data_IF_702921961064
#
_entry.id   IF_702921961064
#
_cell.length_a   1.000
_cell.length_b   1.000
_cell.length_c   1.000
_cell.angle_alpha   90.00
_cell.angle_beta   90.00
_cell.angle_gamma   90.00
#
_symmetry.space_group_name_H-M   'P 1'
#
loop_
_entity.id
_entity.type
_entity.pdbx_description
1 polymer ?
#
# COMPACT_ATOMS: atom_id res chain seq x y z
N UNK A 1 -7.35 90.45 30.84
CA UNK A 1 -6.72 90.31 29.75
C UNK A 1 -6.04 89.09 29.62
N UNK A 2 -6.13 87.81 29.04
CA UNK A 2 -5.50 87.28 28.68
C UNK A 2 -4.44 86.37 29.60
N UNK A 3 -4.88 85.39 30.32
CA UNK A 3 -3.70 84.10 30.04
C UNK A 3 -3.32 83.34 28.88
N UNK A 4 -2.03 83.61 28.44
CA UNK A 4 -1.46 82.70 27.23
C UNK A 4 -1.09 81.44 28.13
N UNK A 5 -1.97 80.12 27.54
CA UNK A 5 -1.35 78.76 28.09
C UNK A 5 0.02 78.70 27.90
N UNK A 6 0.95 78.45 27.80
CA UNK A 6 2.41 77.56 27.40
C UNK A 6 2.06 76.14 26.81
N UNK A 7 1.33 75.66 25.88
CA UNK A 7 1.90 74.59 25.38
C UNK A 7 3.08 74.53 24.81
N UNK A 8 4.29 73.54 25.57
CA UNK A 8 5.52 73.69 24.93
C UNK A 8 5.61 72.53 24.08
N UNK A 9 5.73 72.02 23.20
CA UNK A 9 6.57 70.98 22.61
C UNK A 9 6.30 69.45 22.81
N UNK A 10 5.39 68.81 22.59
CA UNK A 10 5.55 67.49 21.86
C UNK A 10 5.56 66.51 20.38
N UNK A 11 5.84 68.22 19.67
CA UNK A 11 5.93 67.50 18.16
C UNK A 11 6.87 66.97 17.80
N UNK A 12 8.13 66.88 17.95
CA UNK A 12 9.18 66.12 17.56
C UNK A 12 8.67 64.52 17.55
N UNK A 13 8.91 64.14 18.99
CA UNK A 13 9.14 63.01 19.89
C UNK A 13 8.13 62.09 19.37
N UNK A 14 6.84 62.48 19.19
CA UNK A 14 5.45 61.58 18.77
C UNK A 14 5.78 61.09 17.16
N UNK A 15 6.28 62.17 16.39
CA UNK A 15 6.76 62.24 15.17
C UNK A 15 7.48 60.86 14.87
N UNK A 16 8.55 61.43 15.64
CA UNK A 16 9.70 60.22 15.10
C UNK A 16 9.90 59.02 15.49
N UNK A 17 9.03 58.47 16.94
CA UNK A 17 8.27 57.58 17.19
C UNK A 17 7.49 56.79 16.45
N UNK A 18 6.28 57.54 15.82
CA UNK A 18 5.22 56.74 15.06
C UNK A 18 6.50 56.35 13.85
N UNK A 19 6.95 57.03 13.32
CA UNK A 19 7.41 56.76 11.92
C UNK A 19 8.64 55.84 12.24
N UNK A 20 9.37 55.57 13.03
CA UNK A 20 9.91 53.97 13.86
C UNK A 20 9.09 52.76 13.76
N UNK A 21 8.12 53.34 14.29
CA UNK A 21 7.16 52.15 14.77
C UNK A 21 5.78 51.76 13.13
N UNK A 22 6.31 52.32 11.90
CA UNK A 22 5.75 52.51 10.56
C UNK A 22 6.96 51.52 10.12
N UNK A 23 8.11 51.79 10.21
CA UNK A 23 9.31 51.61 9.57
C UNK A 23 9.29 50.14 9.62
N UNK A 24 9.25 49.91 11.17
CA UNK A 24 9.40 48.19 11.85
C UNK A 24 8.67 47.55 11.29
N UNK A 25 7.15 47.59 11.33
CA UNK A 25 5.93 47.17 10.86
C UNK A 25 6.49 46.84 8.84
N UNK A 26 6.94 47.48 8.36
CA UNK A 26 6.86 47.62 7.08
C UNK A 26 8.05 46.79 6.90
N UNK A 27 8.93 47.08 7.62
CA UNK A 27 10.37 46.00 7.50
C UNK A 27 9.75 44.25 7.61
N UNK A 28 9.20 44.73 8.94
CA UNK A 28 8.57 43.17 9.16
C UNK A 28 7.72 42.21 7.72
N UNK A 29 6.59 43.46 7.39
CA UNK A 29 5.68 42.84 5.77
C UNK A 29 7.08 41.99 5.38
N UNK A 30 7.80 43.22 4.68
CA UNK A 30 8.65 42.98 3.44
C UNK A 30 9.30 41.92 3.75
N UNK A 31 9.94 42.01 4.99
CA UNK A 31 10.55 40.30 5.36
C UNK A 31 9.60 39.28 5.38
N UNK A 32 8.88 39.02 6.03
CA UNK A 32 7.89 38.21 5.76
C UNK A 32 7.35 37.58 4.17
N UNK A 33 7.16 38.74 3.31
CA UNK A 33 6.75 38.21 1.80
C UNK A 33 7.65 37.92 1.36
N UNK A 34 9.37 38.50 1.08
CA UNK A 34 10.65 38.10 0.83
C UNK A 34 11.27 36.50 1.49
N UNK A 35 11.33 36.14 2.64
CA UNK A 35 11.33 34.87 3.35
C UNK A 35 10.21 34.01 2.41
N UNK A 36 8.88 34.22 1.94
CA UNK A 36 8.06 33.26 1.75
C UNK A 36 8.08 33.28 0.18
N UNK A 37 8.69 34.53 -0.43
CA UNK A 37 9.07 33.90 -1.52
C UNK A 37 10.61 33.26 -2.47
N UNK A 38 11.08 33.03 -1.14
CA UNK A 38 12.83 32.44 -1.03
C UNK A 38 12.16 30.89 -1.02
N UNK A 39 10.60 30.41 -0.66
CA UNK A 39 10.87 28.85 -0.38
C UNK A 39 10.82 28.45 -1.98
N UNK A 40 11.79 28.22 -2.63
CA UNK A 40 11.59 27.28 -4.04
C UNK A 40 10.49 26.19 -3.74
N UNK A 41 9.41 26.88 -4.10
CA UNK A 41 8.32 25.54 -4.82
C UNK A 41 8.90 24.42 -5.61
N UNK A 42 9.18 23.75 -5.25
CA UNK A 42 9.48 22.55 -6.17
C UNK A 42 7.98 21.75 -7.40
N UNK A 43 8.40 22.24 -8.44
CA UNK A 43 6.86 22.06 -9.30
C UNK A 43 6.63 20.35 -9.32
N UNK A 44 5.56 20.00 -9.42
CA UNK A 44 4.67 18.93 -9.26
C UNK A 44 4.79 17.90 -10.51
N UNK A 45 5.37 16.67 -10.73
CA UNK A 45 5.04 16.41 -12.04
C UNK A 45 3.95 16.12 -12.73
N UNK A 46 4.21 16.38 -13.85
CA UNK A 46 3.01 16.41 -15.05
C UNK A 46 2.79 15.10 -15.34
N UNK A 47 1.44 14.43 -14.71
CA UNK A 47 1.32 13.00 -15.12
C UNK A 47 -0.36 12.96 -15.85
N UNK A 48 -0.70 12.22 -16.35
CA UNK A 48 -2.45 12.24 -16.47
C UNK A 48 -2.71 10.45 -16.29
N UNK A 49 -3.28 10.28 -15.16
CA UNK A 49 -3.94 9.40 -14.91
C UNK A 49 -4.91 8.96 -15.08
N UNK A 50 -5.84 6.97 -15.49
CA UNK A 50 -6.99 6.71 -15.36
C UNK A 50 -6.63 5.79 -14.64
N UNK A 51 -8.17 5.45 -13.49
CA UNK A 51 -8.52 4.59 -12.46
C UNK A 51 -9.76 3.44 -13.18
N UNK A 52 -10.08 2.54 -13.64
CA UNK A 52 -10.83 1.77 -13.87
C UNK A 52 -11.17 0.76 -12.92
N UNK A 53 -12.44 -0.01 -13.20
CA UNK A 53 -12.07 -1.51 -12.19
C UNK A 53 -11.85 -2.68 -12.91
N UNK A 54 -11.01 -3.43 -12.13
CA UNK A 54 -9.89 -4.36 -12.55
C UNK A 54 -10.68 -5.69 -12.49
N UNK A 55 -9.53 -6.70 -13.03
CA UNK A 55 -10.14 -8.14 -13.03
C UNK A 55 -10.46 -8.39 -11.53
N UNK A 56 -9.48 -7.98 -10.77
CA UNK A 56 -9.20 -8.42 -9.02
C UNK A 56 -10.40 -8.11 -8.67
N UNK A 57 -10.97 -9.11 -7.40
CA UNK A 57 -12.42 -8.92 -6.17
C UNK A 57 -11.75 -7.24 -5.69
N UNK A 58 -12.48 -6.44 -5.75
CA UNK A 58 -12.70 -5.13 -4.73
C UNK A 58 -11.35 -4.23 -5.18
N UNK A 59 -10.60 -4.35 -6.98
CA UNK A 59 -9.46 -3.64 -6.66
C UNK A 59 -10.15 -2.41 -8.15
N UNK A 60 -9.12 -1.23 -8.23
CA UNK A 60 -9.13 -0.87 -9.26
C UNK A 60 -7.72 -0.93 -9.75
N UNK A 61 -7.99 -0.88 -11.62
CA UNK A 61 -6.25 -0.52 -11.95
C UNK A 61 -6.22 1.00 -12.12
N UNK A 62 -5.31 1.28 -11.89
CA UNK A 62 -4.89 2.66 -11.84
C UNK A 62 -3.63 2.71 -12.77
N UNK A 63 -3.78 3.08 -13.87
CA UNK A 63 -2.78 3.63 -15.04
C UNK A 63 -2.34 4.68 -15.03
N UNK A 64 -0.86 4.79 -15.67
CA UNK A 64 -0.25 6.18 -15.77
C UNK A 64 -0.43 6.12 -17.58
N UNK A 65 -1.22 6.66 -18.05
CA UNK A 65 -2.03 7.15 -19.01
C UNK A 65 -0.66 8.02 -20.12
N UNK A 66 -0.18 9.21 -19.61
CA UNK A 66 0.90 9.73 -20.19
C UNK A 66 1.69 10.97 -19.10
N UNK A 67 2.53 11.33 -19.42
CA UNK A 67 3.19 12.31 -18.33
C UNK A 67 4.93 11.76 -18.05
N UNK A 68 5.35 12.56 -17.39
CA UNK A 68 6.66 12.00 -16.61
C UNK A 68 6.47 10.62 -16.03
N UNK A 69 7.74 10.48 -15.64
CA UNK A 69 8.03 9.54 -14.78
C UNK A 69 7.40 9.75 -13.20
N UNK A 70 7.00 8.95 -12.56
CA UNK A 70 6.84 8.71 -11.79
C UNK A 70 7.43 8.18 -10.38
N UNK A 71 8.16 8.73 -9.35
CA UNK A 71 8.28 7.89 -8.20
C UNK A 71 7.70 7.41 -7.30
N UNK A 72 7.74 6.37 -7.23
CA UNK A 72 7.09 5.71 -6.25
C UNK A 72 7.31 6.07 -4.83
N UNK A 73 8.24 5.97 -4.49
CA UNK A 73 8.70 6.58 -3.10
C UNK A 73 8.62 8.46 -2.83
N UNK A 74 8.10 9.11 -3.65
CA UNK A 74 7.35 10.39 -3.90
C UNK A 74 5.86 10.61 -3.83
N UNK A 75 5.41 9.36 -3.87
CA UNK A 75 3.91 9.27 -3.98
C UNK A 75 2.75 8.57 -3.02
N UNK A 76 1.70 8.82 -2.68
CA UNK A 76 1.01 8.17 -1.66
C UNK A 76 -0.69 8.25 -2.30
N UNK A 77 -1.10 7.11 -2.12
CA UNK A 77 -2.50 6.46 -2.24
C UNK A 77 -3.80 6.63 -1.47
N UNK A 78 -3.78 8.34 -0.64
CA UNK A 78 -4.75 8.53 0.00
C UNK A 78 -6.10 8.07 -0.49
N UNK A 79 -6.77 6.82 0.47
CA UNK A 79 -7.80 6.50 0.76
C UNK A 79 -7.81 5.25 0.10
N UNK A 80 -6.88 4.48 -0.61
CA UNK A 80 -6.51 3.35 -0.64
C UNK A 80 -5.81 2.32 0.76
N UNK A 81 -6.72 0.97 0.64
CA UNK A 81 -5.86 0.10 1.61
C UNK A 81 -4.42 0.10 2.13
N UNK A 82 -3.88 0.01 0.75
CA UNK A 82 -2.49 0.38 1.11
C UNK A 82 -1.92 1.94 0.38
N UNK A 83 -2.02 2.67 1.23
CA UNK A 83 -1.51 4.36 1.02
C UNK A 83 -0.32 4.09 0.00
N UNK A 84 0.34 3.12 -0.20
CA UNK A 84 2.24 2.83 -0.22
C UNK A 84 1.90 1.85 -1.50
N UNK A 85 1.23 1.53 -1.71
CA UNK A 85 1.12 0.65 -2.71
C UNK A 85 1.70 1.20 -4.18
N UNK A 86 2.35 1.93 -4.29
CA UNK A 86 3.14 2.23 -5.58
C UNK A 86 4.73 2.61 -5.08
N UNK A 87 4.90 2.27 -3.98
CA UNK A 87 6.26 2.23 -3.18
C UNK A 87 7.53 1.27 -4.37
N UNK A 88 8.89 1.32 -3.84
CA UNK A 88 9.73 0.59 -4.99
C UNK A 88 9.52 0.67 -6.40
N UNK A 89 8.66 1.29 -7.23
CA UNK A 89 8.98 1.30 -8.40
C UNK A 89 8.50 2.75 -9.04
N UNK A 90 8.97 2.83 -10.17
CA UNK A 90 8.98 3.78 -11.08
C UNK A 90 7.76 3.68 -11.74
N UNK A 91 7.08 4.70 -11.85
CA UNK A 91 5.59 4.39 -13.09
C UNK A 91 5.92 5.25 -14.32
N UNK A 92 5.80 4.60 -15.19
CA UNK A 92 6.01 4.76 -16.86
C UNK A 92 4.84 4.91 -17.49
N UNK A 93 4.37 5.84 -18.21
CA UNK A 93 3.57 5.56 -19.56
C UNK A 93 3.38 4.38 -20.14
N UNK A 94 1.72 3.57 -19.32
CA UNK A 94 1.43 2.36 -19.87
C UNK A 94 1.36 1.54 -18.49
N UNK A 95 2.18 1.96 -17.26
CA UNK A 95 2.17 0.88 -15.92
C UNK A 95 0.86 1.26 -15.77
N UNK A 96 0.41 -0.35 -14.69
CA UNK A 96 -0.87 -0.26 -13.86
C UNK A 96 -0.19 -0.82 -12.70
N UNK A 97 -1.08 -0.17 -11.49
CA UNK A 97 -1.06 -0.89 -10.27
C UNK A 97 -3.14 -1.14 -10.02
N UNK A 98 -2.85 -2.04 -9.12
CA UNK A 98 -4.11 -2.33 -8.78
C UNK A 98 -4.13 -1.80 -7.18
N UNK A 99 -5.59 -1.41 -7.04
CA UNK A 99 -5.58 -0.20 -5.52
C UNK A 99 -7.04 -0.85 -5.15
N UNK A 100 -6.61 -0.64 -4.03
CA UNK A 100 -7.87 -1.24 -3.29
C UNK A 100 -8.69 0.19 -2.05
N UNK A 101 -9.76 1.12 -3.02
CA UNK A 101 -10.34 1.92 -2.75
C UNK A 101 -10.83 1.78 -0.88
N UNK A 102 -10.65 2.30 -0.06
CA UNK A 102 -11.11 2.13 1.38
C UNK A 102 -12.25 3.18 1.32
N UNK A 103 -12.29 4.40 0.95
CA UNK A 103 -12.95 5.61 0.44
C UNK A 103 -13.40 5.87 -0.81
N UNK A 104 -14.42 6.72 -0.45
CA UNK A 104 -15.04 7.17 -1.61
C UNK A 104 -14.55 7.99 -2.61
N UNK A 105 -13.16 8.75 -2.23
CA UNK A 105 -12.34 9.50 -2.50
C UNK A 105 -11.02 9.02 -2.72
N UNK A 106 -10.50 8.76 -3.91
CA UNK A 106 -9.04 8.39 -3.60
C UNK A 106 -7.91 9.41 -4.36
N UNK A 107 -7.09 9.58 -3.69
CA UNK A 107 -6.47 10.92 -3.81
C UNK A 107 -4.56 10.85 -4.08
N UNK A 108 -4.33 10.04 -5.21
CA UNK A 108 -2.84 10.74 -5.71
C UNK A 108 -2.41 11.90 -5.39
N UNK A 109 -1.02 11.84 -3.95
CA UNK A 109 -0.53 12.52 -3.55
C UNK A 109 1.10 12.66 -3.69
N UNK A 110 1.52 13.75 -4.02
CA UNK A 110 3.11 13.89 -4.54
C UNK A 110 3.82 14.55 -3.64
N UNK A 111 5.27 14.41 -2.83
CA UNK A 111 5.79 14.57 -1.84
C UNK A 111 7.17 15.26 -2.66
N UNK A 112 7.52 16.70 -2.94
CA UNK A 112 8.89 17.12 -2.90
C UNK A 112 9.84 17.03 -1.58
N UNK A 113 11.09 17.19 -2.01
CA UNK A 113 12.31 17.11 -1.49
C UNK A 113 12.43 17.84 -0.50
N UNK A 114 11.98 19.19 -0.37
CA UNK A 114 11.83 20.24 0.36
C UNK A 114 10.50 20.43 1.39
N UNK A 115 9.75 19.38 1.38
CA UNK A 115 8.66 19.22 1.82
C UNK A 115 7.08 20.02 1.48
N UNK A 116 7.22 20.18 0.43
CA UNK A 116 6.51 20.79 -0.41
C UNK A 116 4.97 19.03 -0.85
N UNK A 117 4.28 19.44 -1.04
CA UNK A 117 2.93 18.24 -1.08
C UNK A 117 2.10 18.98 -1.93
N UNK A 118 1.70 18.18 -3.03
CA UNK A 118 1.12 18.24 -4.35
C UNK A 118 -0.13 17.14 -4.50
N UNK A 119 -1.53 17.70 -4.42
CA UNK A 119 -2.40 15.98 -5.11
C UNK A 119 -2.35 16.51 -6.65
N UNK A 120 -2.18 15.46 -7.43
CA UNK A 120 -1.69 15.49 -8.36
C UNK A 120 -2.99 14.76 -9.40
N UNK A 121 -3.55 13.84 -8.74
CA UNK A 121 -4.80 13.66 -8.97
C UNK A 121 -6.05 12.96 -8.08
N UNK A 122 -7.58 13.17 -8.28
CA UNK A 122 -8.49 12.76 -7.52
C UNK A 122 -9.42 12.09 -8.13
N UNK A 123 -10.31 11.05 -7.53
CA UNK A 123 -10.78 10.10 -8.53
C UNK A 123 -12.03 10.08 -7.17
N UNK A 124 -13.34 9.35 -7.91
CA UNK A 124 -14.06 9.19 -7.33
C UNK A 124 -15.18 7.91 -7.40
N UNK A 125 -15.31 6.78 -6.45
CA UNK A 125 -14.66 5.87 -6.43
C UNK A 125 -15.86 4.64 -5.65
N UNK A 126 -16.05 3.74 -5.96
CA UNK A 126 -17.68 2.80 -5.04
C UNK A 126 -16.32 2.03 -4.38
N UNK A 127 -16.18 2.17 -3.20
CA UNK A 127 -15.18 1.16 -2.52
C UNK A 127 -15.91 -0.01 -2.75
N UNK A 128 -15.13 -0.94 -2.49
CA UNK A 128 -15.15 -2.81 -3.06
C UNK A 128 -15.14 -3.53 -1.70
N UNK A 129 -14.26 -3.05 -0.95
CA UNK A 129 -13.53 -3.92 0.28
C UNK A 129 -14.67 -3.62 1.85
N UNK A 130 -14.69 -4.31 2.68
CA UNK A 130 -15.76 -4.53 3.75
C UNK A 130 -15.82 -3.45 4.32
N UNK A 131 -16.10 -2.36 5.65
CA UNK A 131 -15.90 -1.66 6.25
C UNK A 131 -15.08 -2.23 7.35
N UNK A 132 -14.17 -1.80 8.31
CA UNK A 132 -13.24 -1.98 8.87
C UNK A 132 -13.88 -1.83 10.59
N UNK A 133 -13.83 -3.16 11.29
CA UNK A 133 -14.65 -2.78 12.63
C UNK A 133 -12.80 -2.19 13.50
N UNK A 134 -11.96 -2.39 12.95
CA UNK A 134 -10.88 -2.24 13.50
C UNK A 134 -9.74 -1.22 12.90
N UNK A 135 -8.68 -0.64 12.95
CA UNK A 135 -7.79 0.13 12.63
C UNK A 135 -6.40 -0.46 13.08
N UNK A 136 -5.37 0.50 12.85
CA UNK A 136 -4.39 -0.04 13.13
C UNK A 136 -3.53 0.53 14.62
N UNK A 137 -4.40 1.47 15.54
CA UNK A 137 -4.52 1.81 16.35
C UNK A 137 -4.39 -0.03 17.81
N UNK A 138 -5.39 -0.51 16.95
CA UNK A 138 -5.99 -1.88 17.86
C UNK A 138 -4.25 -2.76 17.43
N UNK A 139 -3.98 -2.98 16.68
CA UNK A 139 -2.76 -3.98 16.44
C UNK A 139 -1.42 -3.21 16.90
N UNK A 140 -1.43 -2.14 17.11
CA UNK A 140 -0.16 -1.76 17.82
C UNK A 140 -0.44 -1.73 19.45
N UNK A 141 -1.79 -2.05 19.82
CA UNK A 141 -2.14 -2.12 21.15
C UNK A 141 -1.89 -3.72 21.68
N UNK A 142 -1.91 -4.42 20.55
CA UNK A 142 -1.61 -5.69 20.88
C UNK A 142 0.10 -6.16 20.97
N UNK A 143 0.96 -5.40 19.81
CA UNK A 143 2.39 -5.35 20.23
C UNK A 143 2.89 -4.96 21.37
N UNK A 144 2.15 -3.95 21.71
CA UNK A 144 2.29 -2.94 23.03
C UNK A 144 2.44 -4.02 24.48
N UNK A 145 1.26 -4.77 24.51
CA UNK A 145 0.92 -5.75 25.31
C UNK A 145 1.94 -6.92 25.09
N UNK A 146 3.07 -7.14 24.29
CA UNK A 146 3.75 -8.53 23.89
C UNK A 146 3.01 -9.56 23.67
N UNK A 147 1.99 -9.80 22.87
CA UNK A 147 1.25 -10.71 21.86
C UNK A 147 2.16 -11.69 21.44
N UNK A 148 2.12 -12.76 21.65
CA UNK A 148 2.81 -13.84 21.23
C UNK A 148 2.65 -14.17 19.86
N UNK A 149 0.89 -13.88 19.44
CA UNK A 149 0.52 -14.03 18.17
C UNK A 149 -0.52 -12.91 18.06
N UNK A 150 -0.72 -12.73 16.90
CA UNK A 150 -1.66 -11.56 16.41
C UNK A 150 -3.08 -12.27 16.09
N UNK A 151 -4.03 -12.87 16.51
CA UNK A 151 -5.43 -13.18 16.10
C UNK A 151 -6.17 -12.25 15.98
N UNK A 152 -6.75 -12.41 14.17
CA UNK A 152 -7.47 -11.21 14.07
C UNK A 152 -9.39 -12.47 13.27
N UNK A 153 -10.13 -12.14 14.09
CA UNK A 153 -11.49 -12.54 13.73
C UNK A 153 -12.77 -11.23 13.45
N UNK A 154 -12.15 -10.26 12.98
CA UNK A 154 -12.89 -8.96 12.49
C UNK A 154 -12.24 -8.62 11.10
N UNK A 155 -13.17 -7.28 10.57
CA UNK A 155 -12.41 -7.09 9.61
C UNK A 155 -11.43 -5.67 9.84
N UNK A 156 -9.84 -5.72 9.66
CA UNK A 156 -9.04 -5.44 10.16
C UNK A 156 -8.73 -4.24 8.85
N UNK A 157 -8.40 -2.76 9.16
CA UNK A 157 -7.78 -1.87 8.23
C UNK A 157 -6.66 -1.50 8.82
N UNK A 158 -5.78 -2.22 8.18
CA UNK A 158 -4.19 -2.31 8.30
C UNK A 158 -3.35 -2.80 7.92
N UNK A 159 -1.84 -2.44 7.68
CA UNK A 159 -0.86 -3.46 7.34
C UNK A 159 -0.78 -4.46 8.37
N UNK A 160 -0.39 -5.08 8.53
CA UNK A 160 0.01 -6.45 9.81
C UNK A 160 1.18 -6.33 9.58
N UNK A 161 1.87 -5.65 10.22
CA UNK A 161 3.44 -5.93 10.58
C UNK A 161 4.06 -6.34 11.94
N UNK A 162 4.18 -7.90 12.03
CA UNK A 162 4.18 -7.94 13.54
C UNK A 162 5.59 -9.04 13.36
N UNK A 163 6.21 -9.30 14.94
CA UNK A 163 7.48 -10.18 15.03
C UNK A 163 7.27 -11.35 15.60
N UNK A 164 5.88 -12.07 15.19
CA UNK A 164 5.06 -13.03 15.72
C UNK A 164 3.97 -13.42 14.84
N UNK A 165 3.92 -14.82 15.03
CA UNK A 165 2.54 -15.67 14.37
C UNK A 165 1.55 -14.70 14.21
N UNK A 166 0.46 -14.53 12.86
CA UNK A 166 -0.11 -14.14 12.26
C UNK A 166 -1.32 -15.02 12.00
N UNK A 167 -2.05 -14.79 12.87
CA UNK A 167 -3.37 -15.85 12.49
C UNK A 167 -4.64 -15.83 12.13
N UNK A 168 -5.55 -15.61 11.06
CA UNK A 168 -6.95 -15.19 11.00
C UNK A 168 -7.74 -16.25 11.25
N UNK A 169 -8.92 -16.04 11.56
CA UNK A 169 -9.95 -16.76 12.14
C UNK A 169 -11.23 -16.68 11.29
N UNK A 170 -12.51 -17.01 11.63
CA UNK A 170 -13.43 -17.00 11.10
C UNK A 170 -14.02 -14.79 11.43
N UNK A 171 -14.52 -15.36 10.90
CA UNK A 171 -14.88 -13.45 10.30
C UNK A 171 -13.34 -12.62 10.33
N UNK A 172 -12.24 -12.96 10.22
CA UNK A 172 -11.37 -12.32 9.79
C UNK A 172 -11.09 -12.04 8.41
N UNK A 173 -10.92 -10.08 7.99
CA UNK A 173 -10.33 -9.60 6.90
C UNK A 173 -9.32 -8.85 7.35
N UNK A 174 -8.34 -8.83 6.30
CA UNK A 174 -7.64 -7.57 6.89
C UNK A 174 -7.75 -7.05 5.42
N UNK A 175 -8.04 -5.87 5.50
CA UNK A 175 -8.17 -4.40 4.59
C UNK A 175 -6.14 -4.02 4.19
N UNK A 176 -5.28 -4.68 3.40
CA UNK A 176 -3.99 -4.07 4.08
C UNK A 176 -3.01 -5.24 3.90
N UNK A 177 -1.48 -5.29 4.02
CA UNK A 177 -0.30 -6.27 3.87
C UNK A 177 -0.35 -6.85 5.27
N UNK A 178 -0.28 -8.38 5.34
CA UNK A 178 0.29 -9.31 6.22
C UNK A 178 1.55 -9.42 5.97
N UNK A 179 2.68 -8.91 6.94
CA UNK A 179 4.40 -9.42 7.31
C UNK A 179 4.65 -9.96 8.43
N UNK A 180 4.72 -11.03 8.83
CA UNK A 180 5.31 -11.58 9.98
C UNK A 180 6.94 -12.38 10.23
N UNK A 181 7.05 -11.24 10.93
CA UNK A 181 8.58 -11.18 10.92
C UNK A 181 8.95 -12.35 12.29
N UNK A 182 9.95 -13.33 11.57
CA UNK A 182 10.02 -14.37 12.46
C UNK A 182 8.96 -15.40 13.29
N UNK A 183 8.11 -15.22 12.34
CA UNK A 183 6.47 -15.61 12.42
C UNK A 183 6.14 -16.74 11.57
N UNK A 184 4.64 -16.94 11.67
CA UNK A 184 4.32 -17.98 10.69
C UNK A 184 3.22 -17.10 10.17
N UNK A 185 2.21 -17.08 9.28
CA UNK A 185 1.29 -16.99 8.90
C UNK A 185 0.18 -17.98 8.78
N UNK A 186 -0.94 -17.65 9.24
CA UNK A 186 -1.82 -18.89 9.35
C UNK A 186 -3.26 -18.74 9.05
N UNK A 187 -3.83 -18.72 7.98
CA UNK A 187 -5.33 -18.07 7.42
C UNK A 187 -6.30 -19.15 6.80
N UNK A 188 -7.10 -19.52 8.06
CA UNK A 188 -7.89 -20.81 8.07
C UNK A 188 -9.52 -20.23 8.89
N UNK A 189 -10.51 -20.99 8.31
CA UNK A 189 -11.79 -21.20 8.21
C UNK A 189 -12.43 -20.04 7.53
N UNK A 190 -12.68 -20.29 6.54
CA UNK A 190 -13.72 -20.49 5.11
C UNK A 190 -14.10 -19.19 5.22
N UNK A 191 -14.24 -18.32 3.92
CA UNK A 191 -14.85 -17.22 3.21
C UNK A 191 -13.82 -15.98 3.66
N UNK A 192 -12.50 -16.52 4.51
CA UNK A 192 -11.77 -15.29 4.99
C UNK A 192 -10.98 -14.74 3.70
N UNK A 193 -10.76 -13.40 3.77
CA UNK A 193 -10.11 -12.44 2.74
C UNK A 193 -9.00 -11.82 2.87
N UNK A 194 -8.14 -11.64 2.44
CA UNK A 194 -6.78 -10.63 2.12
C UNK A 194 -6.61 -9.31 1.40
N UNK A 195 -7.11 -8.34 1.72
CA UNK A 195 -6.64 -7.61 0.59
C UNK A 195 -5.55 -6.82 0.14
N UNK A 196 -4.04 -7.54 0.09
CA UNK A 196 -3.09 -7.45 -0.01
C UNK A 196 -2.27 -8.35 -0.07
N UNK A 197 -1.32 -7.79 -0.28
CA UNK A 197 0.39 -9.17 -0.31
C UNK A 197 -0.05 -9.59 1.37
N UNK A 198 0.56 -11.10 1.17
CA UNK A 198 0.71 -11.98 2.19
C UNK A 198 2.46 -12.64 2.42
N UNK A 199 3.20 -11.99 3.78
CA UNK A 199 4.51 -12.29 3.65
C UNK A 199 4.68 -12.84 4.97
N UNK A 200 5.69 -14.35 4.65
CA UNK A 200 6.07 -14.77 6.48
C UNK A 200 7.25 -14.80 6.11
N UNK A 201 8.81 -14.81 7.19
CA UNK A 201 9.77 -15.50 7.76
C UNK A 201 10.21 -16.96 8.12
N UNK A 202 8.85 -16.95 8.15
CA UNK A 202 8.41 -19.05 8.46
C UNK A 202 8.07 -19.47 6.89
N UNK A 203 7.02 -20.22 7.66
CA UNK A 203 5.74 -20.62 6.65
C UNK A 203 4.24 -19.82 6.23
N UNK A 204 3.76 -20.26 5.27
CA UNK A 204 2.79 -19.19 5.18
C UNK A 204 1.57 -20.36 4.73
N UNK A 205 0.26 -20.73 5.61
CA UNK A 205 -0.82 -21.57 5.85
C UNK A 205 -1.96 -21.27 5.28
N UNK A 206 -2.88 -21.45 3.97
CA UNK A 206 -3.90 -20.87 3.64
C UNK A 206 -4.94 -21.89 3.47
N UNK A 207 -6.17 -22.53 3.98
CA UNK A 207 -7.39 -23.11 4.17
C UNK A 207 -8.97 -22.30 3.90
N UNK A 208 -9.33 -22.39 2.63
CA UNK A 208 -10.80 -22.07 2.02
C UNK A 208 -10.60 -20.42 2.41
N UNK A 209 -9.60 -19.55 1.70
CA UNK A 209 -9.65 -18.77 2.09
C UNK A 209 -9.07 -17.79 0.69
N UNK A 210 -8.80 -16.09 0.72
CA UNK A 210 -8.70 -15.67 -0.47
C UNK A 210 -8.02 -14.40 -0.10
N UNK A 211 -6.71 -14.76 -1.23
CA UNK A 211 -5.97 -13.54 -1.02
C UNK A 211 -5.48 -12.97 -2.48
N UNK A 212 -5.79 -11.30 -2.20
CA UNK A 212 -5.89 -10.73 -3.24
C UNK A 212 -4.47 -9.92 -3.38
N UNK A 213 -3.27 -10.86 -3.37
CA UNK A 213 -2.63 -10.18 -3.63
C UNK A 213 -1.35 -11.62 -4.00
N UNK A 214 0.37 -10.93 -3.36
CA UNK A 214 1.11 -12.20 -3.86
C UNK A 214 1.10 -12.71 -2.24
N UNK A 215 1.71 -13.88 -2.25
CA UNK A 215 1.72 -15.02 -1.20
C UNK A 215 3.63 -15.05 -1.49
N UNK A 216 3.88 -14.85 -0.59
CA UNK A 216 5.87 -15.33 -0.17
C UNK A 216 5.82 -15.95 1.33
N UNK A 217 7.00 -16.87 1.29
CA UNK A 217 7.12 -17.39 2.32
C UNK A 217 8.84 -17.60 2.19
N UNK A 218 9.52 -17.40 3.73
CA UNK A 218 10.73 -17.91 3.27
C UNK A 218 11.15 -19.27 3.92
N UNK A 219 9.99 -20.39 4.26
CA UNK A 219 10.12 -21.66 4.26
C UNK A 219 9.38 -22.61 3.56
N UNK A 220 8.24 -23.05 3.74
CA UNK A 220 6.89 -23.42 3.02
C UNK A 220 5.33 -22.31 2.63
N UNK A 221 5.19 -22.50 1.87
CA UNK A 221 3.75 -22.46 1.55
C UNK A 221 3.04 -23.69 1.23
N UNK A 222 1.38 -24.08 1.63
CA UNK A 222 0.49 -24.43 1.84
C UNK A 222 -0.87 -23.66 1.86
N UNK A 223 -1.16 -24.01 0.41
CA UNK A 223 -2.54 -23.72 0.05
C UNK A 223 -3.53 -24.57 -0.47
N UNK A 224 -4.90 -24.63 0.68
CA UNK A 224 -5.96 -25.21 0.22
C UNK A 224 -6.86 -24.63 -0.13
N UNK A 225 -7.40 -25.05 -1.00
CA UNK A 225 -9.44 -24.50 -1.52
C UNK A 225 -9.19 -23.17 -1.31
N UNK A 226 -8.18 -22.17 -1.95
CA UNK A 226 -8.03 -20.93 -2.00
C UNK A 226 -8.40 -19.81 -3.05
N UNK A 227 -8.61 -18.67 -3.27
CA UNK A 227 -8.24 -17.85 -4.43
C UNK A 227 -6.88 -17.17 -3.97
N UNK A 228 -6.02 -16.91 -4.78
CA UNK A 228 -4.55 -16.03 -4.61
C UNK A 228 -4.61 -15.13 -6.32
N UNK A 229 -4.59 -13.94 -5.91
CA UNK A 229 -4.62 -12.99 -7.14
C UNK A 229 -3.17 -12.57 -6.70
N UNK A 230 -2.48 -12.91 -7.18
CA UNK A 230 -0.63 -12.39 -7.48
C UNK A 230 -0.15 -13.91 -7.50
N UNK A 231 0.98 -14.07 -7.24
CA UNK A 231 2.69 -14.83 -7.37
C UNK A 231 2.57 -15.44 -5.96
N UNK A 232 2.86 -17.01 -6.30
CA UNK A 232 2.76 -17.68 -4.78
C UNK A 232 4.31 -17.81 -5.14
N UNK A 233 5.00 -17.31 -3.67
CA UNK A 233 6.92 -17.39 -3.71
C UNK A 233 7.19 -18.01 -2.81
N UNK A 234 7.78 -19.55 -2.55
CA UNK A 234 8.68 -19.74 -1.32
C UNK A 234 9.23 -20.85 -1.78
N UNK A 235 10.69 -21.57 -0.92
CA UNK A 235 11.48 -22.95 -0.81
C UNK A 235 10.63 -23.80 -1.42
N UNK A 236 9.67 -24.24 -0.91
CA UNK A 236 8.89 -25.58 -1.05
C UNK A 236 7.07 -24.91 -1.04
N UNK A 237 6.39 -25.36 -2.39
CA UNK A 237 4.99 -24.82 -2.46
C UNK A 237 4.27 -26.23 -2.70
N UNK A 238 3.21 -26.23 -1.91
CA UNK A 238 2.40 -26.58 -1.93
C UNK A 238 0.94 -26.36 -2.18
N UNK A 239 0.17 -27.00 -3.31
CA UNK A 239 -0.95 -26.16 -3.42
C UNK A 239 -1.82 -27.26 -4.00
N UNK A 240 -3.23 -27.08 -3.50
CA UNK A 240 -4.26 -27.93 -3.57
C UNK A 240 -5.79 -27.56 -3.74
N UNK A 241 -6.31 -27.72 -4.39
CA UNK A 241 -7.77 -27.67 -4.81
C UNK A 241 -8.16 -25.84 -4.82
N UNK A 242 -7.08 -25.04 -5.34
CA UNK A 242 -6.81 -23.72 -5.43
C UNK A 242 -6.94 -23.51 -6.70
N UNK A 243 -6.92 -21.88 -6.75
CA UNK A 243 -6.96 -21.16 -7.87
C UNK A 243 -5.81 -20.03 -7.96
N UNK A 244 -4.59 -19.96 -8.87
CA UNK A 244 -3.53 -18.51 -8.75
C UNK A 244 -3.71 -18.02 -10.18
N UNK A 245 -3.86 -16.98 -9.70
CA UNK A 245 -4.15 -16.03 -11.25
C UNK A 245 -3.14 -15.46 -11.16
N UNK A 246 -1.80 -16.12 -11.16
CA UNK A 246 -0.32 -15.09 -11.09
C UNK A 246 0.41 -16.90 -11.55
N UNK A 247 2.19 -16.68 -11.42
CA UNK A 247 2.83 -17.82 -11.33
C UNK A 247 3.30 -18.12 -10.10
N UNK A 248 3.72 -19.70 -9.69
CA UNK A 248 4.16 -20.14 -8.60
C UNK A 248 5.77 -20.49 -9.03
N UNK A 249 6.37 -19.75 -7.99
CA UNK A 249 8.12 -19.60 -7.96
C UNK A 249 8.42 -20.59 -6.64
N UNK A 250 9.16 -21.68 -6.65
CA UNK A 250 9.93 -22.54 -6.07
C UNK A 250 11.77 -22.48 -6.04
N UNK A 251 11.79 -22.74 -4.98
CA UNK A 251 13.43 -23.21 -5.08
C UNK A 251 13.70 -24.51 -5.40
N UNK A 252 12.79 -25.18 -4.57
CA UNK A 252 12.74 -26.25 -4.39
C UNK A 252 11.79 -27.80 -5.51
N UNK A 253 10.86 -28.02 -4.40
CA UNK A 253 9.77 -28.24 -4.97
C UNK A 253 8.38 -28.00 -5.41
N UNK A 254 7.63 -28.12 -6.36
CA UNK A 254 5.98 -27.64 -6.47
C UNK A 254 5.38 -28.35 -6.34
N UNK A 255 4.23 -29.36 -5.90
CA UNK A 255 3.10 -30.36 -5.56
C UNK A 255 1.99 -29.29 -5.87
N UNK A 256 1.33 -29.58 -6.97
CA UNK A 256 -0.10 -29.27 -7.31
C UNK A 256 -1.39 -30.20 -7.19
N UNK A 257 -2.18 -30.46 -6.49
CA UNK A 257 -3.48 -31.43 -6.48
C UNK A 257 -4.57 -30.54 -6.94
N UNK A 258 -5.28 -30.53 -8.77
CA UNK A 258 -6.44 -30.19 -8.74
C UNK A 258 -6.62 -28.48 -9.28
N UNK A 259 -5.04 -28.10 -8.95
CA UNK A 259 -4.99 -26.77 -9.16
C UNK A 259 -4.77 -26.15 -10.31
N UNK A 260 -5.21 -24.51 -10.66
CA UNK A 260 -5.38 -23.98 -11.77
C UNK A 260 -4.48 -22.96 -11.61
N UNK A 261 -2.81 -23.01 -12.29
CA UNK A 261 -2.05 -21.52 -12.65
C UNK A 261 -2.31 -21.10 -13.64
N UNK A 262 -2.14 -19.76 -13.48
CA UNK A 262 -2.79 -19.01 -14.76
C UNK A 262 -1.64 -18.86 -15.55
N UNK A 263 -0.54 -18.37 -14.65
CA UNK A 263 0.64 -17.91 -15.37
C UNK A 263 1.41 -19.47 -15.08
N UNK A 264 2.75 -19.05 -15.12
CA UNK A 264 3.80 -20.69 -15.69
C UNK A 264 4.59 -20.34 -13.97
N UNK A 265 4.65 -21.88 -13.75
CA UNK A 265 5.60 -22.37 -12.69
C UNK A 265 7.23 -22.51 -13.32
N UNK A 266 7.87 -22.37 -12.50
CA UNK A 266 9.50 -21.89 -12.23
C UNK A 266 9.83 -22.64 -10.82
N UNK A 267 10.38 -23.90 -11.54
CA UNK A 267 10.86 -24.54 -10.08
C UNK A 267 11.48 -25.64 -10.80
N UNK A 268 12.95 -26.24 -9.97
CA UNK A 268 12.90 -27.42 -10.26
C UNK A 268 12.79 -28.56 -10.90
N UNK A 269 11.57 -28.79 -10.00
CA UNK A 269 10.58 -29.77 -10.17
C UNK A 269 8.93 -29.84 -10.01
N UNK A 270 8.00 -30.09 -10.72
CA UNK A 270 6.63 -30.03 -10.06
C UNK A 270 6.11 -31.65 -10.63
N UNK A 271 5.25 -31.58 -9.34
CA UNK A 271 4.73 -32.91 -8.98
C UNK A 271 3.18 -32.66 -9.42
N UNK A 272 2.32 -33.86 -10.03
CA UNK A 272 0.80 -32.99 -9.82
C UNK A 272 0.02 -34.61 -10.22
N UNK A 273 -1.11 -34.15 -9.00
CA UNK A 273 -2.43 -34.97 -8.69
C UNK A 273 -4.01 -34.37 -9.33
N UNK A 274 -4.32 -34.98 -9.00
CA UNK A 274 -5.88 -34.98 -9.81
C UNK A 274 -5.97 -33.81 -11.11
N UNK A 275 -5.15 -33.72 -12.18
CA UNK A 275 -5.20 -32.89 -13.10
C UNK A 275 -4.88 -31.10 -13.27
N UNK A 276 -4.04 -30.89 -12.38
CA UNK A 276 -3.90 -29.39 -12.68
C UNK A 276 -3.67 -28.81 -14.04
N UNK A 277 -4.31 -27.88 -14.54
CA UNK A 277 -3.74 -26.98 -15.74
C UNK A 277 -2.84 -25.95 -15.11
N UNK A 278 -1.81 -25.44 -15.86
CA UNK A 278 -0.60 -24.37 -16.02
C UNK A 278 -0.86 -23.53 -16.99
N UNK A 279 -0.75 -22.40 -17.09
CA UNK A 279 -0.78 -21.56 -18.36
C UNK A 279 -1.69 -21.96 -19.33
N UNK A 280 -3.21 -22.90 -18.72
CA UNK A 280 -3.90 -23.16 -19.87
C UNK A 280 -3.37 -24.49 -20.58
N UNK A 281 -2.49 -24.81 -20.11
CA UNK A 281 -1.99 -26.58 -20.35
C UNK A 281 -2.10 -27.38 -19.37
N UNK A 282 -2.27 -28.62 -19.60
CA UNK A 282 -2.56 -29.70 -18.65
C UNK A 282 -1.23 -30.18 -18.36
N UNK A 283 -0.99 -30.18 -16.34
CA UNK A 283 0.05 -30.48 -15.71
C UNK A 283 1.10 -32.15 -15.97
N UNK A 284 -0.01 -32.82 -17.04
CA UNK A 284 0.86 -34.02 -17.38
C UNK A 284 2.11 -33.64 -18.37
N UNK A 285 1.64 -32.63 -19.38
CA UNK A 285 2.76 -32.26 -20.42
C UNK A 285 3.56 -31.03 -20.20
N UNK A 286 2.87 -30.26 -19.31
CA UNK A 286 4.00 -28.89 -18.60
C UNK A 286 5.48 -29.54 -18.36
N UNK A 287 6.40 -28.55 -18.77
CA UNK A 287 7.58 -28.34 -18.48
C UNK A 287 7.64 -27.44 -17.57
N UNK A 288 7.91 -27.35 -16.19
CA UNK A 288 8.31 -26.55 -15.65
C UNK A 288 9.44 -25.19 -15.78
N UNK A 289 9.60 -23.95 -15.79
CA UNK A 289 10.63 -22.91 -16.16
C UNK A 289 11.56 -22.82 -15.03
N UNK A 290 12.98 -22.51 -15.45
CA UNK A 290 14.11 -22.57 -14.68
C UNK A 290 13.77 -21.27 -13.50
N UNK A 291 13.93 -21.98 -12.00
CA UNK A 291 13.59 -20.63 -10.69
C UNK A 291 14.59 -19.36 -11.43
N UNK A 292 15.30 -18.96 -11.84
CA UNK A 292 15.94 -17.92 -12.68
C UNK A 292 15.55 -17.21 -13.45
N UNK A 293 14.86 -17.76 -14.51
CA UNK A 293 13.99 -17.15 -15.23
C UNK A 293 12.68 -16.30 -15.01
N UNK A 294 12.77 -16.27 -13.72
CA UNK A 294 11.52 -15.52 -13.09
C UNK A 294 11.48 -14.24 -12.94
#
# INVERSE_FOLDING_TARGET
>A
MRSRRARRGLSPVIGTVLLVAIAVLLASAAAYVAFGATEEREPAPEVTMDLEPGERPAAYELELTNGERLDGEKVALRGAADENALRNRDLLAGDSVAVFPVRERLQLVWFGEHGSSYVLREFEVEPGVPEADRTCPWLEGEKADGASTITIDFVLECDVVAQVDITLETGGVVVGSIDSRNGNVDIDNGDLTVYGPVAADQSVDIDDANVVGSVSADDDIAVDGAEIWGDVRGPDVDVDTATVQGSVRSANQVDLDGVTVTGHVYAPSVSCSDSPTIDGEPCSSYAPKDPSDY
#
